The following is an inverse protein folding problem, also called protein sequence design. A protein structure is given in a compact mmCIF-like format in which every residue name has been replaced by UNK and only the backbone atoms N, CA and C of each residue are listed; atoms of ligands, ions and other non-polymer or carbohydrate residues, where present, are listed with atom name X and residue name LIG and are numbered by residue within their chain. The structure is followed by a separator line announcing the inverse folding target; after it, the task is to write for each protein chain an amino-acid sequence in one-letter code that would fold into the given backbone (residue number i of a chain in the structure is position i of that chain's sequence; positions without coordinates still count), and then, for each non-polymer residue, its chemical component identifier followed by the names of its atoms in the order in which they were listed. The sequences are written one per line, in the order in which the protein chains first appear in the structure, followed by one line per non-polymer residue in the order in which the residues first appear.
data_IF_894368854118
#
_entry.id   IF_894368854118
#
_cell.length_a   1.000
_cell.length_b   1.000
_cell.length_c   1.000
_cell.angle_alpha   90.00
_cell.angle_beta   90.00
_cell.angle_gamma   90.00
#
_symmetry.space_group_name_H-M   'P 1'
#
loop_
_entity.id
_entity.type
_entity.pdbx_description
1 polymer ?
#
# COMPACT_ATOMS: atom_id res chain seq x y z
N UNK A 1 6.28 -2.03 8.38
CA UNK A 1 5.39 -1.07 7.45
C UNK A 1 3.87 -0.79 7.53
N UNK A 2 3.43 -1.56 6.91
CA UNK A 2 1.86 -1.29 7.18
C UNK A 2 0.98 -0.96 8.77
N UNK A 3 1.75 -1.83 9.76
CA UNK A 3 1.30 -1.09 11.19
C UNK A 3 1.87 -0.17 11.53
N UNK A 4 2.85 0.61 11.07
CA UNK A 4 3.26 1.68 11.29
C UNK A 4 2.09 2.27 10.92
N UNK A 5 1.90 2.78 9.63
CA UNK A 5 1.18 3.38 8.88
C UNK A 5 -0.25 3.26 9.85
N UNK A 6 -0.82 2.29 10.55
CA UNK A 6 -1.80 2.02 10.70
C UNK A 6 -2.11 2.76 12.33
N UNK A 7 -0.93 2.80 12.84
CA UNK A 7 -0.22 3.79 14.10
C UNK A 7 -0.65 4.89 13.95
N UNK A 8 -0.25 5.67 12.48
CA UNK A 8 -0.21 7.08 12.33
C UNK A 8 -1.36 7.24 11.69
N UNK A 9 -2.22 6.80 10.85
CA UNK A 9 -3.33 7.11 10.09
C UNK A 9 -4.30 5.74 10.33
N UNK A 10 -4.90 5.93 11.56
CA UNK A 10 -6.18 4.91 11.92
C UNK A 10 -7.03 4.64 10.76
N UNK A 11 -6.89 3.15 10.05
CA UNK A 11 -8.30 2.95 9.24
C UNK A 11 -7.23 2.53 7.81
N UNK A 12 -6.62 3.04 7.81
CA UNK A 12 -5.41 3.31 6.48
C UNK A 12 -5.45 2.15 5.81
N UNK A 13 -5.19 0.58 6.74
CA UNK A 13 -4.77 -1.15 6.34
C UNK A 13 -6.40 -1.39 5.48
N UNK A 14 -7.34 -1.07 6.42
CA UNK A 14 -8.72 -1.33 6.03
C UNK A 14 -8.93 -0.77 4.54
N UNK A 15 -8.61 0.68 3.89
CA UNK A 15 -8.78 1.00 2.87
C UNK A 15 -7.16 0.60 1.66
N UNK A 16 -6.40 -0.05 1.73
CA UNK A 16 -5.84 -0.46 1.51
C UNK A 16 -5.66 -2.25 1.30
N UNK A 17 -5.64 -2.74 2.11
CA UNK A 17 -6.38 -4.71 1.88
C UNK A 17 -7.48 -5.09 2.42
N UNK A 18 -7.90 -5.99 1.35
CA UNK A 18 -8.84 -7.46 1.68
C UNK A 18 -8.97 -7.95 3.34
N UNK A 19 -9.74 -8.56 3.40
CA UNK A 19 -10.28 -9.71 4.73
C UNK A 19 -8.98 -11.12 4.64
N UNK A 20 -8.94 -11.23 3.13
CA UNK A 20 -7.72 -11.83 3.38
C UNK A 20 -6.40 -11.33 3.59
N UNK A 21 -6.01 -10.06 3.34
CA UNK A 21 -5.20 -9.10 3.51
C UNK A 21 -4.30 -9.04 2.06
N UNK A 22 -5.15 -9.18 1.40
CA UNK A 22 -4.50 -9.00 -0.12
C UNK A 22 -4.45 -7.46 -0.62
N UNK A 23 -3.59 -7.15 -0.99
CA UNK A 23 -3.52 -5.57 -1.77
C UNK A 23 -5.21 -5.25 -2.81
N UNK A 24 -6.11 -4.30 -2.22
CA UNK A 24 -7.69 -4.14 -2.94
C UNK A 24 -6.97 -4.21 -4.38
N UNK A 25 -8.25 -4.52 -5.55
CA UNK A 25 -7.81 -4.59 -6.95
C UNK A 25 -7.55 -3.11 -7.93
N UNK A 26 -7.75 -1.93 -6.84
CA UNK A 26 -7.90 -0.75 -7.24
C UNK A 26 -6.45 0.16 -6.37
N UNK A 27 -6.08 -0.70 -5.78
CA UNK A 27 -5.02 -0.15 -5.26
C UNK A 27 -3.62 -0.38 -5.63
N UNK A 28 -2.41 0.27 -5.96
CA UNK A 28 -1.23 0.39 -5.93
C UNK A 28 0.03 0.70 -5.47
N UNK A 29 0.43 0.33 -5.27
CA UNK A 29 2.08 0.81 -4.17
C UNK A 29 3.09 0.70 -5.33
N UNK A 30 4.17 1.03 -4.92
CA UNK A 30 5.05 1.06 -5.54
C UNK A 30 6.22 1.64 -4.87
N UNK A 31 7.21 1.13 -4.92
CA UNK A 31 8.40 1.57 -3.87
C UNK A 31 9.52 2.17 -4.90
N UNK A 32 10.52 2.93 -4.63
CA UNK A 32 11.18 3.65 -6.10
C UNK A 32 10.82 3.73 -7.02
N UNK A 33 9.64 3.94 -7.61
CA UNK A 33 8.81 3.62 -8.48
C UNK A 33 8.23 2.42 -9.11
N UNK A 34 9.08 1.51 -8.84
CA UNK A 34 8.28 -0.02 -8.96
C UNK A 34 7.40 -0.64 -8.03
N UNK A 35 6.67 -1.36 -8.98
CA UNK A 35 5.19 -1.52 -8.48
C UNK A 35 5.67 -2.42 -7.66
N UNK A 36 4.98 -3.14 -6.44
CA UNK A 36 4.90 -3.50 -5.20
C UNK A 36 3.45 -4.40 -5.31
N UNK A 37 3.61 -5.72 -5.25
CA UNK A 37 2.47 -6.70 -5.63
C UNK A 37 2.56 -7.67 -4.11
N UNK A 38 3.52 -7.38 -3.50
CA UNK A 38 3.42 -8.34 -2.10
C UNK A 38 3.79 -7.03 -0.90
N UNK A 39 2.76 -7.54 0.02
CA UNK A 39 2.89 -6.44 1.28
C UNK A 39 3.93 -6.97 2.46
N UNK A 40 4.25 -8.40 1.64
CA UNK A 40 5.64 -9.09 2.75
C UNK A 40 6.90 -8.48 2.00
N UNK A 41 6.76 -8.01 1.09
CA UNK A 41 8.21 -7.62 0.13
C UNK A 41 9.33 -6.72 1.43
N UNK A 42 10.46 -6.91 1.17
CA UNK A 42 11.16 -6.29 2.18
C UNK A 42 11.38 -4.82 1.48
N UNK A 43 11.08 -3.67 2.05
CA UNK A 43 11.60 -2.10 1.84
C UNK A 43 12.77 -2.15 2.51
N UNK A 44 13.95 -1.82 1.54
CA UNK A 44 15.15 -0.55 2.19
C UNK A 44 14.40 0.64 3.26
N UNK A 45 14.91 1.23 3.70
CA UNK A 45 15.12 2.14 4.57
C UNK A 45 14.76 3.64 4.50
N UNK A 46 15.77 3.66 2.94
CA UNK A 46 15.88 5.29 1.97
C UNK A 46 15.39 5.03 0.85
N UNK A 47 14.05 4.76 0.66
CA UNK A 47 13.22 5.18 -0.47
C UNK A 47 12.02 5.97 0.07
N UNK A 48 10.75 6.09 -1.46
CA UNK A 48 9.71 6.69 -1.50
C UNK A 48 8.41 5.84 -1.64
N UNK A 49 7.97 5.58 -0.40
CA UNK A 49 6.58 4.77 -0.72
C UNK A 49 5.72 5.17 -1.33
N UNK A 50 4.86 5.09 -2.69
CA UNK A 50 3.60 5.80 -3.43
C UNK A 50 2.44 4.94 -2.73
N UNK A 51 1.49 4.89 -2.63
CA UNK A 51 0.59 4.64 -2.74
C UNK A 51 -0.88 5.18 -3.07
N UNK A 52 -1.52 4.29 -4.45
CA UNK A 52 -1.95 5.16 -5.22
C UNK A 52 -3.76 4.92 -5.26
N UNK A 53 -4.95 4.84 -5.07
CA UNK A 53 -5.88 4.42 -5.74
C UNK A 53 -6.07 5.03 -6.98
N UNK A 54 -6.39 3.81 -8.05
CA UNK A 54 -6.43 3.83 -9.45
C UNK A 54 -8.01 4.05 -9.67
N UNK A 55 -8.63 5.24 -9.85
CA UNK A 55 -9.63 6.01 -10.22
C UNK A 55 -9.62 5.96 -11.40
N UNK A 56 -10.69 5.29 -11.85
CA UNK A 56 -11.40 5.35 -13.30
C UNK A 56 -11.85 6.82 -13.81
N UNK A 57 -11.37 8.18 -13.82
CA UNK A 57 -12.31 9.40 -14.27
C UNK A 57 -13.22 9.08 -15.25
N UNK A 58 -14.25 8.87 -14.73
CA UNK A 58 -15.55 8.93 -15.89
C UNK A 58 -16.19 10.13 -15.40
#
# INVERSE_FOLDING_TARGET
MLGDLERQYPGIRFRMVDEQGAIRRHMRIFWKREMVFDLATPLDTDGELMIVQALSGG
#
